data_IF_693678126001
#
_entry.id   IF_693678126001
#
_cell.length_a   1.000
_cell.length_b   1.000
_cell.length_c   1.000
_cell.angle_alpha   90.00
_cell.angle_beta   90.00
_cell.angle_gamma   90.00
#
_symmetry.space_group_name_H-M   'P 1'
#
loop_
_entity.id
_entity.type
_entity.pdbx_description
1 polymer ?
#
# COMPACT_ATOMS: atom_id res chain seq x y z
N UNK A 1 -16.95 8.86 7.74
CA UNK A 1 -16.86 8.56 6.63
C UNK A 1 -14.98 8.76 6.20
N UNK A 2 -13.93 7.74 6.98
CA UNK A 2 -12.98 8.01 6.40
C UNK A 2 -12.70 8.08 5.03
N UNK A 3 -12.81 8.90 3.79
CA UNK A 3 -12.91 8.80 2.64
C UNK A 3 -11.21 8.15 1.76
N UNK A 4 -11.51 7.10 0.87
CA UNK A 4 -10.77 6.56 0.10
C UNK A 4 -9.56 7.89 -0.14
N UNK A 5 -8.58 7.66 0.00
CA UNK A 5 -7.62 8.54 -0.65
C UNK A 5 -7.17 8.98 -2.44
N UNK A 6 -7.60 10.01 -2.59
CA UNK A 6 -7.92 9.82 -3.92
C UNK A 6 -5.91 10.90 -4.59
N UNK A 7 -5.32 9.68 -5.19
CA UNK A 7 -3.98 10.35 -5.54
C UNK A 7 -3.97 9.91 -6.85
N UNK A 8 -3.28 10.35 -7.65
CA UNK A 8 -2.50 10.86 -8.99
C UNK A 8 -1.46 9.97 -10.12
N UNK A 9 -1.64 9.57 -10.79
CA UNK A 9 -0.19 8.79 -11.34
C UNK A 9 0.50 9.98 -11.43
N UNK A 10 0.63 10.92 -12.12
CA UNK A 10 1.26 12.37 -12.19
C UNK A 10 1.99 12.49 -10.64
N UNK A 11 1.22 12.45 -9.26
CA UNK A 11 2.11 12.22 -8.30
C UNK A 11 3.07 11.04 -7.61
N UNK A 12 2.25 9.72 -8.17
CA UNK A 12 3.49 8.63 -8.52
C UNK A 12 4.68 8.76 -8.81
N UNK A 13 4.57 9.57 -10.57
CA UNK A 13 5.55 9.81 -11.23
C UNK A 13 6.82 11.10 -10.18
N UNK A 14 6.05 12.13 -9.81
CA UNK A 14 6.93 12.75 -9.09
C UNK A 14 7.71 12.22 -8.11
N UNK A 15 7.13 10.71 -7.49
CA UNK A 15 8.30 10.88 -6.38
C UNK A 15 9.09 9.72 -6.96
N UNK A 16 9.02 9.05 -8.01
CA UNK A 16 10.73 7.98 -8.41
C UNK A 16 11.12 8.75 -9.55
N UNK A 17 12.20 8.23 -9.38
CA UNK A 17 13.35 8.38 -10.41
C UNK A 17 12.58 7.57 -11.94
N UNK A 18 12.76 8.21 -13.39
CA UNK A 18 11.88 7.05 -14.42
C UNK A 18 12.22 5.75 -14.01
N UNK A 19 13.36 5.29 -14.18
CA UNK A 19 13.68 3.79 -14.05
C UNK A 19 12.43 2.85 -13.07
N UNK A 20 12.36 3.88 -11.89
CA UNK A 20 12.18 2.95 -10.88
C UNK A 20 10.54 2.83 -11.57
N UNK A 21 9.85 4.20 -11.86
CA UNK A 21 8.46 4.29 -12.31
C UNK A 21 8.49 2.94 -13.38
N UNK A 22 9.38 2.94 -14.65
CA UNK A 22 8.71 2.50 -15.39
C UNK A 22 8.67 0.52 -15.10
N UNK A 23 10.18 0.47 -14.30
CA UNK A 23 9.55 -1.11 -13.25
C UNK A 23 8.71 -1.36 -12.31
N UNK A 24 7.78 -0.23 -12.16
CA UNK A 24 7.32 -0.41 -10.99
C UNK A 24 5.58 -0.51 -11.93
N UNK A 25 5.69 -0.25 -13.37
CA UNK A 25 4.78 -0.56 -14.40
C UNK A 25 4.94 -1.67 -14.32
N UNK A 26 5.73 -2.13 -14.93
CA UNK A 26 6.25 -3.90 -15.03
C UNK A 26 5.91 -4.42 -14.18
N UNK A 27 5.71 -4.29 -12.97
CA UNK A 27 5.74 -5.02 -11.62
C UNK A 27 3.79 -5.11 -11.47
N UNK A 28 3.53 -4.02 -11.71
CA UNK A 28 1.79 -4.19 -11.89
C UNK A 28 1.54 -5.00 -12.76
N UNK A 29 1.53 -4.90 -14.01
CA UNK A 29 1.02 -5.35 -15.29
C UNK A 29 2.02 -7.10 -15.04
N UNK A 30 2.75 -7.30 -14.55
CA UNK A 30 3.04 -8.98 -14.07
C UNK A 30 2.49 -9.25 -13.22
N UNK A 31 1.39 -9.07 -12.46
CA UNK A 31 0.92 -9.47 -11.41
C UNK A 31 1.41 -9.37 -10.02
N UNK A 32 2.66 -8.69 -9.85
CA UNK A 32 3.50 -9.15 -8.39
C UNK A 32 3.09 -8.59 -7.05
N UNK A 33 1.87 -8.25 -7.32
CA UNK A 33 1.54 -7.08 -6.33
C UNK A 33 -0.07 -7.70 -5.85
N UNK A 34 0.37 -8.44 -4.16
CA UNK A 34 -0.33 -9.31 -3.39
C UNK A 34 -1.11 -8.79 -1.84
N UNK A 35 -1.99 -9.32 -1.96
CA UNK A 35 -2.78 -8.79 -0.49
C UNK A 35 -2.49 -7.28 -0.25
N UNK A 36 -3.05 -6.62 -1.56
CA UNK A 36 -3.65 -4.91 -1.48
C UNK A 36 -4.85 -4.82 -0.46
N UNK A 37 -4.33 -4.25 0.68
CA UNK A 37 -5.41 -3.51 1.80
C UNK A 37 -5.14 -1.84 2.24
N UNK A 38 -6.54 -1.60 2.03
CA UNK A 38 -6.49 -0.11 2.78
C UNK A 38 -7.04 -0.39 4.04
N UNK A 39 -6.72 0.25 4.99
CA UNK A 39 -7.23 0.72 6.09
C UNK A 39 -7.43 1.72 6.48
N UNK A 40 -7.92 2.71 6.68
CA UNK A 40 -8.37 4.05 6.94
C UNK A 40 -7.58 5.02 6.02
N UNK A 41 -6.25 5.60 6.71
CA UNK A 41 -5.18 6.08 6.02
C UNK A 41 -3.80 5.14 5.62
N UNK A 42 -3.93 3.89 5.84
CA UNK A 42 -2.61 2.94 5.52
C UNK A 42 -3.50 1.96 4.39
N UNK A 43 -2.39 2.04 3.65
CA UNK A 43 -1.73 1.47 2.32
C UNK A 43 -0.99 0.16 2.77
N UNK A 44 -1.41 -1.15 2.91
CA UNK A 44 -0.56 -2.30 2.24
C UNK A 44 -0.42 -2.93 1.42
N UNK A 45 0.46 -3.36 1.15
CA UNK A 45 1.05 -4.69 0.07
C UNK A 45 1.86 -5.48 0.25
N UNK A 46 2.15 -6.95 0.25
CA UNK A 46 3.19 -7.57 -0.58
C UNK A 46 3.51 -7.64 -1.85
N UNK A 47 4.39 -7.39 -2.38
CA UNK A 47 5.17 -7.45 -3.56
C UNK A 47 6.13 -8.45 -3.62
N UNK A 48 5.61 -9.40 -4.67
CA UNK A 48 6.54 -10.51 -5.00
C UNK A 48 7.39 -10.15 -5.88
N UNK A 49 9.34 -10.76 -5.25
CA UNK A 49 10.38 -10.15 -6.22
C UNK A 49 11.19 -10.96 -6.13
N UNK A 50 13.16 -10.11 -6.19
CA UNK A 50 13.79 -10.58 -6.33
C UNK A 50 14.49 -12.03 -5.21
N UNK A 51 13.52 -11.47 -4.24
CA UNK A 51 13.83 -12.28 -3.02
C UNK A 51 13.07 -13.25 -2.45
N UNK A 52 13.11 -14.64 -1.59
CA UNK A 52 12.09 -15.34 -1.28
C UNK A 52 10.49 -15.38 -0.84
N UNK A 53 10.96 -14.21 0.64
CA UNK A 53 9.80 -13.34 0.73
C UNK A 53 9.36 -12.67 0.07
N UNK A 54 8.31 -12.25 -0.31
CA UNK A 54 7.70 -10.74 -0.87
C UNK A 54 8.03 -9.70 -0.07
N UNK A 55 8.30 -8.53 -0.40
CA UNK A 55 8.89 -7.22 0.44
C UNK A 55 7.41 -6.72 0.97
N UNK A 56 7.15 -5.92 1.56
CA UNK A 56 6.36 -5.74 2.52
C UNK A 56 6.28 -4.04 2.60
N UNK A 57 5.53 -3.56 1.66
CA UNK A 57 4.94 -2.12 0.96
C UNK A 57 3.86 -1.60 1.79
N UNK A 58 4.35 -0.45 2.72
CA UNK A 58 3.14 0.29 3.88
C UNK A 58 3.51 1.68 3.04
N UNK A 59 2.23 2.54 2.90
CA UNK A 59 1.83 3.70 3.03
C UNK A 59 0.65 4.16 3.38
N UNK A 60 1.07 5.57 4.12
CA UNK A 60 0.38 6.14 4.98
C UNK A 60 -0.22 7.72 4.31
N UNK A 61 -1.12 7.54 4.06
CA UNK A 61 -1.96 9.20 3.55
C UNK A 61 -2.36 10.41 4.84
N UNK A 62 -1.78 11.07 4.39
CA UNK A 62 -2.95 12.50 5.24
C UNK A 62 -3.93 12.57 3.86
N UNK A 63 -4.94 12.84 3.81
CA UNK A 63 -6.06 13.04 3.46
C UNK A 63 -5.77 12.51 1.63
N UNK A 64 -5.54 13.48 0.41
CA UNK A 64 -5.66 13.08 -0.65
C UNK A 64 -3.91 13.34 -0.59
N UNK A 65 -3.23 12.96 0.09
CA UNK A 65 -1.91 13.21 0.06
C UNK A 65 -1.07 12.23 0.56
N UNK A 66 0.04 11.63 0.06
CA UNK A 66 1.11 10.50 0.11
C UNK A 66 2.03 11.14 1.54
N UNK A 67 1.79 10.81 2.87
CA UNK A 67 2.28 11.34 3.90
C UNK A 67 4.12 10.86 3.75
N UNK A 68 3.76 9.54 3.88
CA UNK A 68 4.51 8.35 3.80
C UNK A 68 4.87 7.51 3.31
N UNK A 69 5.97 6.73 2.66
CA UNK A 69 5.60 5.80 2.03
C UNK A 69 7.26 4.82 2.44
N UNK A 70 6.92 3.31 2.42
CA UNK A 70 8.00 2.71 3.12
C UNK A 70 8.12 1.20 2.24
N UNK A 71 9.65 0.35 1.85
CA UNK A 71 9.61 -0.58 1.81
C UNK A 71 10.51 -1.46 2.47
N UNK A 72 10.33 -2.75 2.89
CA UNK A 72 11.35 -3.91 3.16
C UNK A 72 12.21 -4.10 2.31
N UNK A 73 12.12 -3.45 0.78
CA UNK A 73 13.31 -3.67 0.04
C UNK A 73 14.47 -2.87 0.35
N UNK A 74 16.04 -3.42 -0.28
CA UNK A 74 17.04 -2.72 0.39
C UNK A 74 17.49 -1.70 -0.82
N UNK A 75 16.45 -1.39 -1.39
CA UNK A 75 16.67 -0.24 -2.50
C UNK A 75 16.97 1.42 -1.54
N UNK A 76 18.35 1.87 -2.38
CA UNK A 76 18.91 3.09 -1.85
C UNK A 76 18.95 4.43 -2.51
N UNK A 77 18.38 3.99 -3.45
CA UNK A 77 18.86 5.12 -5.16
C UNK A 77 18.06 6.09 -5.15
N UNK A 78 17.81 6.60 -4.13
CA UNK A 78 16.52 8.02 -4.15
C UNK A 78 15.04 7.95 -4.97
N UNK A 79 14.33 8.33 -4.43
CA UNK A 79 12.64 8.12 -4.58
C UNK A 79 12.03 7.16 -3.64
N UNK A 80 10.87 6.69 -4.55
CA UNK A 80 9.89 5.57 -3.78
C UNK A 80 10.84 4.44 -5.39
N UNK A 81 11.15 3.56 -4.62
CA UNK A 81 11.26 2.13 -5.38
C UNK A 81 10.64 1.91 -5.99
N UNK A 82 10.54 1.23 -7.32
CA UNK A 82 9.52 0.58 -8.13
C UNK A 82 8.15 -0.98 -7.35
N UNK A 83 8.57 -0.90 -5.82
CA UNK A 83 7.51 -1.76 -5.30
C UNK A 83 6.40 -0.54 -4.76
N UNK A 84 7.00 0.57 -4.29
CA UNK A 84 6.30 1.32 -4.12
C UNK A 84 5.45 1.52 -5.17
N UNK A 85 6.14 1.95 -5.90
CA UNK A 85 5.59 2.43 -7.11
C UNK A 85 4.62 1.76 -7.50
N UNK A 86 4.70 0.32 -8.05
CA UNK A 86 3.59 -1.15 -8.51
C UNK A 86 2.62 -0.85 -7.11
N UNK A 87 2.61 -0.77 -6.28
CA UNK A 87 1.39 -0.75 -5.18
C UNK A 87 0.23 0.65 -4.99
N UNK A 88 1.67 1.96 -5.44
CA UNK A 88 0.44 3.02 -5.34
C UNK A 88 -0.35 2.78 -6.99
N UNK A 89 0.33 2.32 -7.83
CA UNK A 89 -0.57 2.27 -9.12
C UNK A 89 -1.76 1.13 -9.26
N UNK A 90 -1.14 0.16 -8.42
CA UNK A 90 -2.22 -1.04 -8.23
C UNK A 90 -4.24 -0.38 -7.70
N UNK A 91 -3.17 0.40 -6.31
CA UNK A 91 -3.91 1.06 -6.00
C UNK A 91 -5.20 2.37 -6.72
N UNK A 92 -4.44 2.77 -7.21
CA UNK A 92 -5.11 3.88 -8.41
C UNK A 92 -6.05 3.32 -9.18
N UNK A 93 -5.52 1.84 -9.91
CA UNK A 93 -6.56 1.03 -10.74
C UNK A 93 -7.25 0.47 -9.89
N UNK A 94 -7.31 -0.16 -8.86
CA UNK A 94 -8.42 -1.01 -8.27
C UNK A 94 -8.78 -0.42 -7.04
N UNK A 95 -8.97 1.32 -6.98
CA UNK A 95 -9.23 1.58 -5.88
C UNK A 95 -10.63 1.65 -5.38
N UNK A 96 -11.41 1.61 -6.49
CA UNK A 96 -12.62 1.39 -6.81
C UNK A 96 -13.79 -0.12 -5.73
N UNK A 97 -12.19 -1.27 -6.59
CA UNK A 97 -12.46 -2.93 -6.70
C UNK A 97 -12.13 -3.04 -4.95
N UNK A 98 -10.94 -1.91 -4.41
CA UNK A 98 -10.60 -2.54 -3.21
C UNK A 98 -11.22 -3.23 -1.76
N UNK A 99 -11.40 -3.77 -0.87
CA UNK A 99 -11.77 -4.38 -0.17
C UNK A 99 -11.35 -3.37 0.85
N UNK A 100 -12.07 -2.57 1.72
CA UNK A 100 -11.88 -1.77 2.75
C UNK A 100 -11.85 -2.87 4.01
N UNK A 101 -10.76 -2.94 4.54
CA UNK A 101 -10.97 -3.51 6.33
C UNK A 101 -11.35 -2.61 7.37
N UNK A 102 -12.04 -2.95 8.18
CA UNK A 102 -12.23 -1.89 9.29
C UNK A 102 -11.23 -1.73 10.15
N UNK A 103 -11.30 -0.61 11.05
CA UNK A 103 -10.16 -0.47 12.35
C UNK A 103 -10.26 -1.44 12.68
N UNK A 104 -8.87 -1.85 13.60
CA UNK A 104 -8.87 -3.06 14.75
C UNK A 104 -9.98 -2.44 16.02
N UNK A 105 -9.72 -0.90 15.83
CA UNK A 105 -10.61 -0.46 17.25
C UNK A 105 -12.04 -0.28 16.92
N UNK A 106 -12.83 -0.44 15.25
CA UNK A 106 -13.73 -0.85 15.15
C UNK A 106 -14.30 -2.20 15.75
N UNK A 107 -13.66 -2.50 14.80
CA UNK A 107 -14.19 -4.54 15.05
C UNK A 107 -14.11 -5.48 16.87
N UNK A 108 -12.81 -4.36 17.37
CA UNK A 108 -13.42 -4.38 19.33
C UNK A 108 -13.99 -3.70 19.84
N UNK A 109 -15.10 -2.78 19.30
CA UNK A 109 -15.97 -1.75 19.61
C UNK A 109 -16.96 -2.55 20.81
N UNK A 110 -17.31 -3.66 20.35
CA UNK A 110 -18.12 -4.51 21.20
C UNK A 110 -17.68 -5.69 21.74
N UNK A 111 -16.19 -5.72 21.95
CA UNK A 111 -16.09 -6.78 22.18
C UNK A 111 -14.98 -6.36 23.80
N UNK A 112 -15.54 -6.76 25.58
CA UNK A 112 -14.69 -6.59 26.34
C UNK A 112 -13.59 -7.19 26.28
N UNK A 113 -12.35 -7.07 27.63
CA UNK A 113 -11.57 -8.04 27.59
C UNK A 113 -11.57 -9.64 28.27
N UNK A 114 -12.86 -9.84 28.65
CA UNK A 114 -12.71 -10.98 29.55
C UNK A 114 -13.46 -11.88 27.70
N UNK A 115 -14.18 -11.43 26.74
CA UNK A 115 -14.41 -12.28 25.62
C UNK A 115 -13.59 -12.42 24.72
N UNK A 116 -11.98 -11.61 24.73
CA UNK A 116 -10.82 -11.66 24.08
C UNK A 116 -10.31 -12.81 24.71
N UNK A 117 -10.13 -13.12 25.85
CA UNK A 117 -9.62 -14.02 26.68
C UNK A 117 -9.57 -15.42 26.40
N UNK A 118 -10.94 -15.50 25.88
CA UNK A 118 -12.16 -16.68 25.81
C UNK A 118 -11.80 -16.99 24.56
N UNK A 119 -11.12 -16.34 23.50
CA UNK A 119 -11.07 -16.83 22.06
C UNK A 119 -9.50 -17.95 22.05
#
# INVERSE_FOLDING_TARGET
>A
MEERPLITEREVRGRAIGQSFERGEDYLEGGYVENLVLRGQVLTAEVVGSQYEPYLVEVHFSGNTIAKAICTCPYDRGGDCKHIVAVLLAYIRDRESLAERPLLATLLADLDAEHLRAM
#
